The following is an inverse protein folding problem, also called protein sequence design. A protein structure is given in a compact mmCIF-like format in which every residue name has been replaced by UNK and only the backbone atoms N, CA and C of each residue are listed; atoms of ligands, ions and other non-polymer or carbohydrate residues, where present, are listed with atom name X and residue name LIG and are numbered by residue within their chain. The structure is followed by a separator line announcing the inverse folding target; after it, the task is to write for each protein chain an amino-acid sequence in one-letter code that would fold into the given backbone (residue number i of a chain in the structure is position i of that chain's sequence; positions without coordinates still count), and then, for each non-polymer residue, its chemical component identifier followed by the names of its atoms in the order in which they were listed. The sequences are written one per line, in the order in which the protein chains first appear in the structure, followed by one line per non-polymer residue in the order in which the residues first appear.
data_IF_265865012561
#
_entry.id   IF_265865012561
#
_cell.length_a   1.000
_cell.length_b   1.000
_cell.length_c   1.000
_cell.angle_alpha   90.00
_cell.angle_beta   90.00
_cell.angle_gamma   90.00
#
_symmetry.space_group_name_H-M   'P 1'
#
loop_
_entity.id
_entity.type
_entity.pdbx_description
1 polymer ?
#
# COMPACT_ATOMS: atom_id res chain seq x y z
N UNK A 1 3.46 19.18 14.67
CA UNK A 1 3.20 18.20 14.17
C UNK A 1 3.76 17.46 14.17
N UNK A 2 3.60 16.24 14.87
CA UNK A 2 5.13 15.11 15.50
C UNK A 2 5.00 13.85 14.54
N UNK A 3 4.03 13.65 13.99
CA UNK A 3 3.58 12.80 13.07
C UNK A 3 4.05 12.47 11.61
N UNK A 4 4.95 11.64 11.04
CA UNK A 4 5.46 11.34 9.70
C UNK A 4 4.83 10.02 9.18
N UNK A 5 4.55 9.76 8.24
CA UNK A 5 4.56 8.72 7.42
C UNK A 5 5.53 8.04 7.08
N UNK A 6 5.49 6.59 7.83
CA UNK A 6 6.57 5.91 7.98
C UNK A 6 7.16 4.68 6.26
N UNK A 7 7.14 5.89 5.47
CA UNK A 7 7.60 5.47 4.00
C UNK A 7 9.14 5.27 4.06
N UNK A 8 10.13 4.39 4.35
CA UNK A 8 11.45 5.50 4.74
C UNK A 8 11.87 5.96 3.32
N UNK A 9 11.79 5.04 2.09
CA UNK A 9 12.34 5.83 0.59
C UNK A 9 11.98 7.08 0.78
N UNK A 10 10.97 7.63 1.51
CA UNK A 10 10.37 9.06 0.51
C UNK A 10 10.36 9.49 1.89
N UNK A 11 10.68 9.27 2.94
CA UNK A 11 10.98 10.06 4.02
C UNK A 11 11.84 9.86 5.41
N UNK A 12 12.55 9.20 4.97
CA UNK A 12 13.65 8.88 5.95
C UNK A 12 14.52 9.96 6.84
N UNK A 13 14.85 11.34 6.08
CA UNK A 13 14.81 12.09 7.15
C UNK A 13 14.03 12.73 8.22
N UNK A 14 13.29 12.66 7.72
CA UNK A 14 11.37 13.09 8.49
C UNK A 14 11.28 12.58 9.72
N UNK A 15 11.48 10.97 9.51
CA UNK A 15 11.18 9.61 10.28
C UNK A 15 12.46 9.82 11.34
N UNK A 16 13.09 10.24 11.35
CA UNK A 16 14.46 10.32 12.16
C UNK A 16 14.29 11.26 13.72
N UNK A 17 13.60 12.15 13.01
CA UNK A 17 12.94 13.47 14.03
C UNK A 17 11.48 13.16 14.74
N UNK A 18 11.02 11.89 13.89
CA UNK A 18 9.57 11.96 14.72
C UNK A 18 9.25 11.26 15.62
N UNK A 19 8.16 11.74 16.18
CA UNK A 19 7.57 11.17 17.42
C UNK A 19 6.75 9.89 17.32
N UNK A 20 6.00 10.76 16.31
CA UNK A 20 5.11 9.53 16.59
C UNK A 20 5.29 8.92 14.27
N UNK A 21 4.66 7.95 14.25
CA UNK A 21 5.20 7.44 13.05
C UNK A 21 3.92 6.60 12.66
N UNK A 22 3.48 7.23 11.66
CA UNK A 22 2.17 6.72 10.70
C UNK A 22 2.87 5.21 10.18
N UNK A 23 2.97 4.05 10.17
CA UNK A 23 3.05 3.16 9.38
C UNK A 23 2.03 2.96 8.06
N UNK A 24 2.80 3.04 6.90
CA UNK A 24 1.93 3.01 5.92
C UNK A 24 1.23 1.06 5.88
N UNK A 25 0.21 1.40 5.05
CA UNK A 25 -0.92 0.25 4.56
C UNK A 25 0.12 -0.77 3.43
N UNK A 26 -0.25 -1.65 3.54
CA UNK A 26 0.54 -2.93 2.17
C UNK A 26 0.00 -2.07 1.14
N UNK A 27 -1.06 -2.25 0.57
CA UNK A 27 -1.14 -1.72 -0.80
C UNK A 27 -0.44 -0.06 -1.24
N UNK A 28 -0.92 0.87 -0.07
CA UNK A 28 -0.53 2.32 -0.48
C UNK A 28 1.32 2.07 0.10
N UNK A 29 1.60 1.15 0.17
CA UNK A 29 3.61 0.51 0.22
C UNK A 29 3.83 0.20 -0.93
N UNK A 30 3.12 -0.53 -1.60
CA UNK A 30 3.50 -1.30 -3.35
C UNK A 30 3.34 -0.60 -4.31
N UNK A 31 2.19 0.77 -4.28
CA UNK A 31 1.92 1.79 -5.35
C UNK A 31 2.93 2.85 -4.91
N UNK A 32 2.96 3.27 -4.18
CA UNK A 32 3.80 4.43 -3.72
C UNK A 32 5.52 4.31 -4.22
N UNK A 33 5.68 3.00 -3.98
CA UNK A 33 7.15 2.57 -4.22
C UNK A 33 7.17 2.07 -5.97
N UNK A 34 6.48 1.61 -6.30
CA UNK A 34 6.26 1.51 -7.94
C UNK A 34 6.53 2.47 -8.28
N UNK A 35 5.55 3.73 -8.09
CA UNK A 35 5.26 4.59 -8.77
C UNK A 35 6.58 6.27 -8.41
N UNK A 36 6.97 6.00 -7.38
CA UNK A 36 7.83 7.09 -6.93
C UNK A 36 9.05 7.47 -7.71
N UNK A 37 9.54 6.40 -8.51
CA UNK A 37 10.58 7.09 -9.63
C UNK A 37 10.37 7.24 -10.55
N UNK A 38 9.00 7.02 -11.07
CA UNK A 38 8.14 7.75 -12.17
C UNK A 38 7.50 9.20 -12.17
N UNK A 39 7.13 9.07 -10.71
CA UNK A 39 6.54 10.54 -10.52
C UNK A 39 7.61 11.54 -10.08
N UNK A 40 8.71 10.95 -9.43
CA UNK A 40 9.93 12.25 -8.65
C UNK A 40 10.77 12.34 -10.09
N UNK A 41 10.58 11.82 -11.19
CA UNK A 41 11.46 11.76 -12.31
C UNK A 41 11.22 13.36 -12.69
N UNK A 42 12.95 14.36 -12.73
CA UNK A 42 12.64 15.41 -13.54
C UNK A 42 11.82 15.92 -14.73
N UNK A 43 11.88 14.72 -15.63
CA UNK A 43 11.12 15.23 -17.11
C UNK A 43 9.91 13.68 -16.53
N UNK A 44 8.32 14.49 -16.74
CA UNK A 44 7.04 14.20 -17.35
C UNK A 44 7.79 12.44 -18.26
N UNK A 45 7.43 11.57 -17.08
CA UNK A 45 7.51 10.28 -18.05
C UNK A 45 6.25 9.52 -18.26
N UNK A 46 4.58 10.04 -17.18
CA UNK A 46 3.78 9.20 -17.19
C UNK A 46 2.73 10.19 -17.22
N UNK A 47 1.14 10.32 -17.71
CA UNK A 47 0.53 10.97 -17.39
C UNK A 47 -0.21 10.67 -15.43
N UNK A 48 -0.40 11.64 -15.14
CA UNK A 48 -0.76 11.76 -13.77
C UNK A 48 -2.08 11.43 -13.56
N UNK A 49 -3.04 11.90 -14.18
CA UNK A 49 -4.39 11.75 -13.87
C UNK A 49 -5.14 10.23 -14.13
N UNK A 50 -5.53 10.18 -13.02
CA UNK A 50 -6.79 8.54 -13.43
C UNK A 50 -5.45 7.53 -12.98
N UNK A 51 -4.18 7.96 -12.42
CA UNK A 51 -3.42 6.36 -12.55
C UNK A 51 -4.14 5.18 -11.80
N UNK A 52 -4.95 3.94 -12.84
CA UNK A 52 -5.51 2.85 -12.16
C UNK A 52 -4.32 1.43 -11.65
N UNK A 53 -5.01 1.53 -10.45
CA UNK A 53 -4.21 0.30 -9.15
C UNK A 53 -5.09 -0.80 -9.48
N UNK A 54 -5.06 -1.84 -10.14
CA UNK A 54 -5.76 -3.09 -9.36
C UNK A 54 -4.20 -3.80 -8.84
N UNK A 55 -4.39 -3.81 -7.76
CA UNK A 55 -4.06 -4.81 -6.56
C UNK A 55 -4.19 -6.18 -5.76
N UNK A 56 -3.33 -7.08 -5.67
CA UNK A 56 -3.78 -8.37 -6.02
C UNK A 56 -2.83 -8.73 -4.39
N UNK A 57 -3.77 -9.49 -3.30
CA UNK A 57 -3.12 -10.04 -1.83
C UNK A 57 -3.71 -11.25 -1.48
N UNK A 58 -2.54 -12.02 -0.79
CA UNK A 58 -3.01 -13.25 -0.28
C UNK A 58 -3.85 -12.73 0.87
N UNK A 59 -4.77 -13.62 1.61
CA UNK A 59 -5.61 -13.37 2.52
C UNK A 59 -4.99 -12.88 3.97
N UNK A 60 -3.82 -13.41 3.93
CA UNK A 60 -3.39 -12.83 5.27
C UNK A 60 -3.65 -11.13 5.36
N UNK A 61 -3.69 -10.41 4.72
CA UNK A 61 -3.45 -8.68 4.65
C UNK A 61 -5.06 -8.69 5.27
N UNK A 62 -5.86 -9.54 5.33
CA UNK A 62 -7.44 -9.32 5.86
C UNK A 62 -7.29 -9.41 7.34
N UNK A 63 -5.97 -9.72 7.76
CA UNK A 63 -5.63 -9.91 9.36
C UNK A 63 -6.90 -11.50 10.11
N UNK A 64 -6.45 -11.45 11.30
CA UNK A 64 -6.53 -12.81 11.68
C UNK A 64 -8.15 -12.94 12.19
N UNK A 65 -9.08 -11.52 11.89
CA UNK A 65 -10.34 -11.74 12.58
C UNK A 65 -11.07 -13.11 11.42
N UNK A 66 -11.53 -13.83 12.28
CA UNK A 66 -12.15 -14.81 11.52
C UNK A 66 -13.68 -14.47 11.06
N UNK A 67 -14.26 -14.99 9.64
CA UNK A 67 -15.15 -14.45 9.06
C UNK A 67 -15.72 -15.65 8.08
N UNK A 68 -16.43 -16.23 8.08
CA UNK A 68 -16.87 -17.01 6.85
C UNK A 68 -16.51 -17.31 5.60
N UNK A 69 -16.54 -15.33 4.94
CA UNK A 69 -15.45 -15.45 3.78
C UNK A 69 -14.32 -15.40 3.67
N UNK A 70 -13.59 -15.68 5.03
CA UNK A 70 -11.86 -15.74 4.97
C UNK A 70 -11.54 -17.35 5.53
N UNK A 71 -12.81 -18.10 5.76
CA UNK A 71 -12.34 -19.42 5.93
C UNK A 71 -11.35 -20.42 4.61
N UNK A 72 -10.56 -21.39 5.15
CA UNK A 72 -9.86 -21.88 3.88
C UNK A 72 -10.91 -22.72 2.63
N UNK A 73 -11.90 -22.92 3.06
CA UNK A 73 -12.96 -23.30 1.54
C UNK A 73 -13.52 -22.69 1.15
N UNK A 74 -13.70 -21.29 1.52
CA UNK A 74 -14.33 -20.06 0.70
C UNK A 74 -12.95 -19.31 0.00
N UNK A 75 -11.72 -19.52 0.27
CA UNK A 75 -10.79 -18.88 -0.48
C UNK A 75 -9.57 -19.83 -1.13
N UNK A 76 -9.54 -21.05 -0.97
CA UNK A 76 -8.93 -22.17 -1.30
C UNK A 76 -8.71 -22.45 -3.15
N UNK A 77 -8.30 -21.64 -3.63
CA UNK A 77 -8.07 -21.70 -5.51
C UNK A 77 -9.79 -20.98 -5.73
N UNK A 78 -9.59 -19.88 -5.19
CA UNK A 78 -10.14 -18.85 -5.39
C UNK A 78 -9.54 -17.51 -5.50
N UNK A 79 -9.85 -16.86 -6.94
CA UNK A 79 -10.09 -15.25 -6.82
C UNK A 79 -10.92 -14.30 -7.38
N UNK A 80 -11.03 -12.99 -5.96
CA UNK A 80 -12.30 -12.43 -5.77
C UNK A 80 -11.46 -11.32 -6.12
N UNK A 81 -12.34 -10.28 -6.44
CA UNK A 81 -12.21 -8.73 -6.37
C UNK A 81 -12.97 -8.37 -4.78
N UNK A 82 -12.31 -7.17 -4.24
CA UNK A 82 -12.72 -6.61 -3.16
C UNK A 82 -12.77 -5.24 -2.84
N UNK A 83 -13.56 -4.40 -1.86
CA UNK A 83 -12.81 -3.26 -1.75
C UNK A 83 -12.90 -2.65 -3.10
N UNK A 84 -14.25 -2.99 -4.09
CA UNK A 84 -14.37 -2.08 -5.22
C UNK A 84 -15.47 -1.31 -5.13
#
# INVERSE_FOLDING_TARGET
KDSVYGLTELNREKIKQAQVIGNPGCYPTTVQLGLAPLLKSAQALIETKNIIIDAKSGVSGAGRKASLGMIYSENADNFKAYGV
#
